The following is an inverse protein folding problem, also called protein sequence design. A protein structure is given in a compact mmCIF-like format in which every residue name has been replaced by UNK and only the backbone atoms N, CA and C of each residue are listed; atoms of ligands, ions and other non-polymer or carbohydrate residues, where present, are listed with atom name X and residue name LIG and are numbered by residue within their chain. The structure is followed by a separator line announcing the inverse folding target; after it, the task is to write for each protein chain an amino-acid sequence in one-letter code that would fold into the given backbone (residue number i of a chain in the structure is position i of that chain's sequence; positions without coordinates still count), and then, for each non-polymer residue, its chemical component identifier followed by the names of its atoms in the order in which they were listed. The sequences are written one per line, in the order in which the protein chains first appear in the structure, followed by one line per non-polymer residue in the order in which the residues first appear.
data_IF_261600712883
#
_entry.id   IF_261600712883
#
_cell.length_a   1.000
_cell.length_b   1.000
_cell.length_c   1.000
_cell.angle_alpha   90.00
_cell.angle_beta   90.00
_cell.angle_gamma   90.00
#
_symmetry.space_group_name_H-M   'P 1'
#
loop_
_entity.id
_entity.type
_entity.pdbx_description
1 polymer ?
#
# COMPACT_ATOMS: atom_id res chain seq x y z
N UNK A 1 -22.07 -0.11 17.81
CA UNK A 1 -22.68 -0.28 16.69
C UNK A 1 -21.42 0.83 15.71
N UNK A 2 -20.65 -0.03 14.93
CA UNK A 2 -19.70 0.46 14.00
C UNK A 2 -20.58 1.25 13.21
N UNK A 3 -20.83 2.52 13.08
CA UNK A 3 -21.49 3.76 11.73
C UNK A 3 -20.04 3.33 10.96
N UNK A 4 -20.72 2.52 9.78
CA UNK A 4 -19.65 2.58 8.67
C UNK A 4 -19.58 4.10 8.71
N UNK A 5 -18.21 4.30 8.67
CA UNK A 5 -17.60 5.54 8.26
C UNK A 5 -17.85 5.32 6.40
N UNK A 6 -18.88 6.13 5.63
CA UNK A 6 -18.46 6.95 4.68
C UNK A 6 -17.26 6.85 4.51
N UNK A 7 -15.96 6.22 4.03
CA UNK A 7 -14.81 6.57 3.69
C UNK A 7 -14.76 7.90 2.83
N UNK A 8 -14.37 8.80 3.36
CA UNK A 8 -15.08 10.24 2.36
C UNK A 8 -14.15 10.68 2.07
N UNK A 9 -12.55 10.67 2.50
CA UNK A 9 -10.97 10.31 1.43
C UNK A 9 -10.55 8.81 2.13
N UNK A 10 -9.61 8.23 1.45
CA UNK A 10 -8.00 7.54 2.05
C UNK A 10 -7.67 8.39 2.62
N UNK A 11 -7.24 7.44 4.36
CA UNK A 11 -6.72 8.43 5.00
C UNK A 11 -4.86 8.13 3.92
N UNK A 12 -4.18 9.01 3.54
CA UNK A 12 -2.99 9.29 3.02
C UNK A 12 -2.55 8.73 3.48
N UNK A 13 -1.54 7.51 2.57
CA UNK A 13 -0.28 7.02 3.34
C UNK A 13 -0.59 5.27 4.64
N UNK A 14 -2.15 5.23 4.75
CA UNK A 14 -2.22 4.13 6.13
C UNK A 14 -2.00 3.04 5.66
N UNK A 15 -1.70 2.68 4.81
CA UNK A 15 -2.20 1.42 4.43
C UNK A 15 -0.83 0.84 3.26
N UNK A 16 0.04 0.22 3.91
CA UNK A 16 0.91 -0.85 3.69
C UNK A 16 1.24 -1.87 4.17
N UNK A 17 1.24 -2.79 3.39
CA UNK A 17 2.27 -4.17 3.78
C UNK A 17 3.61 -4.27 3.09
N UNK A 18 4.49 -4.69 4.38
CA UNK A 18 5.83 -4.63 3.96
C UNK A 18 6.87 -5.85 4.24
N UNK A 19 7.35 -6.74 3.43
CA UNK A 19 8.06 -7.79 3.96
C UNK A 19 9.69 -7.27 4.23
N UNK A 20 10.12 -7.53 5.36
CA UNK A 20 11.78 -7.43 5.55
C UNK A 20 12.63 -8.28 5.82
N UNK A 21 13.36 -9.17 4.82
CA UNK A 21 13.81 -10.40 4.61
C UNK A 21 15.45 -10.30 5.69
N UNK A 22 15.44 -8.87 5.63
CA UNK A 22 17.07 -8.79 6.43
C UNK A 22 17.00 -8.83 7.88
N UNK A 23 15.45 -9.12 8.03
CA UNK A 23 15.33 -8.97 9.74
C UNK A 23 13.79 -9.78 9.93
N UNK A 24 13.24 -10.54 8.79
CA UNK A 24 12.44 -11.49 8.78
C UNK A 24 11.27 -11.12 9.43
N UNK A 25 10.74 -9.96 9.35
CA UNK A 25 9.31 -9.35 9.49
C UNK A 25 8.84 -9.20 8.53
N UNK A 26 6.96 -9.27 8.83
CA UNK A 26 6.39 -8.62 8.07
C UNK A 26 5.66 -7.83 8.72
N UNK A 27 5.75 -6.38 7.84
CA UNK A 27 4.79 -5.12 9.16
C UNK A 27 3.38 -4.85 7.81
N UNK A 28 2.27 -4.75 8.65
CA UNK A 28 1.01 -4.38 8.08
C UNK A 28 0.79 -2.75 9.20
N UNK A 29 1.03 -1.63 8.08
CA UNK A 29 1.07 -0.35 8.32
C UNK A 29 -0.85 -0.01 8.11
N UNK A 30 -1.08 0.60 9.50
CA UNK A 30 -2.41 0.92 9.75
C UNK A 30 -2.46 2.62 9.80
N UNK A 31 -1.41 3.08 9.90
CA UNK A 31 -1.32 4.93 9.61
C UNK A 31 0.11 4.71 9.04
N UNK A 32 0.42 5.84 8.84
CA UNK A 32 1.86 6.30 7.92
C UNK A 32 2.54 5.33 8.55
N UNK A 33 3.79 4.84 8.04
CA UNK A 33 5.02 4.11 8.60
C UNK A 33 5.84 5.26 9.30
N UNK A 34 5.71 6.52 9.15
CA UNK A 34 6.72 7.61 9.93
C UNK A 34 5.95 8.21 10.88
N UNK A 35 4.36 7.23 11.18
CA UNK A 35 4.08 8.02 12.50
C UNK A 35 4.85 7.42 13.73
N UNK A 36 4.93 8.48 14.31
CA UNK A 36 5.84 8.26 15.86
C UNK A 36 5.28 7.16 16.63
N UNK A 37 5.98 5.86 17.23
CA UNK A 37 5.83 4.81 18.10
C UNK A 37 5.21 5.58 19.40
N UNK A 38 4.83 5.00 20.53
CA UNK A 38 4.77 5.11 21.40
C UNK A 38 5.20 4.54 22.78
N UNK A 39 4.75 3.33 21.84
CA UNK A 39 5.30 1.77 22.92
C UNK A 39 4.31 0.57 21.66
N UNK A 40 4.87 -0.86 22.36
CA UNK A 40 4.83 -1.46 21.41
C UNK A 40 4.07 -2.77 22.50
N UNK A 41 3.20 -3.78 22.15
CA UNK A 41 3.06 -4.88 22.96
C UNK A 41 2.95 -5.96 22.15
N UNK A 42 3.31 -7.47 23.02
CA UNK A 42 3.52 -8.58 21.91
C UNK A 42 2.08 -9.94 22.58
N UNK A 43 0.99 -9.50 21.36
CA UNK A 43 -0.03 -10.32 21.86
C UNK A 43 -0.42 -11.53 22.27
N UNK A 44 0.94 -12.68 20.80
CA UNK A 44 0.83 -13.61 20.70
C UNK A 44 2.46 -14.04 20.16
N UNK A 45 3.15 -14.98 20.92
CA UNK A 45 4.72 -15.26 20.16
C UNK A 45 4.71 -14.87 18.58
N UNK A 46 6.03 -14.13 18.60
CA UNK A 46 5.99 -13.41 17.68
C UNK A 46 5.00 -12.00 17.15
N UNK A 47 4.42 -11.78 17.27
CA UNK A 47 3.28 -10.99 17.16
C UNK A 47 2.83 -9.38 17.45
N UNK A 48 3.57 -8.61 17.14
CA UNK A 48 3.61 -7.48 17.66
C UNK A 48 2.47 -6.23 17.55
N UNK A 49 1.85 -6.06 18.44
CA UNK A 49 1.12 -4.76 18.25
C UNK A 49 1.93 -3.42 18.29
N UNK A 50 1.86 -2.63 17.53
CA UNK A 50 2.60 -0.80 17.67
C UNK A 50 1.82 0.02 18.13
N UNK A 51 1.46 0.99 18.80
CA UNK A 51 0.80 2.15 19.33
C UNK A 51 1.84 3.50 19.12
N UNK A 52 0.76 3.85 18.56
CA UNK A 52 1.16 5.41 17.80
C UNK A 52 0.84 6.25 19.89
N UNK A 53 1.06 7.97 19.61
CA UNK A 53 1.19 8.76 20.73
C UNK A 53 -0.23 9.19 21.36
N UNK A 54 -0.91 8.68 20.46
CA UNK A 54 -2.76 8.84 20.59
C UNK A 54 -3.42 7.65 21.08
N UNK A 55 -2.38 6.44 21.48
CA UNK A 55 -3.23 5.16 21.98
C UNK A 55 -3.92 4.41 20.83
N UNK A 56 -3.90 4.77 19.74
CA UNK A 56 -4.55 3.93 18.58
C UNK A 56 -3.39 3.32 17.85
N UNK A 57 -3.99 2.12 17.02
CA UNK A 57 -3.27 0.90 16.28
C UNK A 57 -2.18 1.28 15.48
N UNK A 58 -0.79 1.72 15.55
CA UNK A 58 0.10 2.30 14.17
C UNK A 58 0.37 0.66 13.23
N UNK A 59 1.03 -0.07 13.76
CA UNK A 59 0.96 -1.47 12.59
C UNK A 59 1.20 -2.31 13.87
N UNK A 60 0.84 -3.99 12.89
CA UNK A 60 0.93 -5.13 13.34
C UNK A 60 2.57 -5.56 12.74
N UNK A 61 3.21 -6.32 13.35
CA UNK A 61 4.30 -7.41 13.09
C UNK A 61 4.45 -8.77 13.31
N UNK A 62 4.82 -8.98 12.51
CA UNK A 62 4.82 -10.61 12.19
C UNK A 62 6.05 -11.24 12.14
N UNK A 63 7.10 -11.87 13.58
CA UNK A 63 8.25 -11.87 13.33
C UNK A 63 8.77 -13.10 13.37
N UNK A 64 9.93 -13.05 12.58
CA UNK A 64 10.23 -14.53 11.84
C UNK A 64 9.09 -15.12 10.69
N UNK A 65 9.04 -14.44 9.69
CA UNK A 65 7.64 -14.58 9.33
C UNK A 65 8.48 -15.66 8.51
N UNK A 66 9.13 -16.03 7.51
CA UNK A 66 9.24 -17.10 6.55
C UNK A 66 9.36 -18.50 7.22
N UNK A 67 9.17 -18.57 9.03
CA UNK A 67 8.75 -19.78 9.58
C UNK A 67 7.19 -20.31 9.23
N UNK A 68 6.79 -19.34 8.95
CA UNK A 68 4.93 -19.57 8.58
C UNK A 68 4.75 -19.29 7.39
N UNK A 69 5.20 -18.26 6.49
CA UNK A 69 4.57 -17.91 4.93
C UNK A 69 6.19 -18.70 4.62
N UNK A 70 5.55 -19.16 3.31
CA UNK A 70 6.73 -19.38 2.15
C UNK A 70 7.04 -18.52 1.44
N UNK A 71 7.77 -18.56 0.58
CA UNK A 71 8.99 -17.14 -0.11
C UNK A 71 7.84 -16.49 -1.08
N UNK A 72 7.15 -17.15 -1.59
CA UNK A 72 6.09 -16.72 -2.63
C UNK A 72 5.00 -15.96 -2.16
N UNK A 73 4.21 -16.70 -0.41
CA UNK A 73 3.37 -15.46 0.02
C UNK A 73 4.32 -14.58 0.35
N UNK A 74 5.26 -14.67 0.89
CA UNK A 74 6.14 -13.84 1.55
C UNK A 74 6.58 -11.93 0.81
N UNK A 75 6.61 -12.63 -0.71
CA UNK A 75 6.98 -11.72 -1.83
C UNK A 75 5.50 -11.03 -2.45
N UNK A 76 4.77 -11.80 -2.42
CA UNK A 76 3.50 -11.60 -2.60
C UNK A 76 2.62 -10.40 -1.76
N UNK A 77 2.55 -10.82 -0.37
CA UNK A 77 1.83 -9.56 0.33
C UNK A 77 2.63 -8.05 0.58
N UNK A 78 3.86 -8.04 -0.02
CA UNK A 78 4.80 -6.68 -0.33
C UNK A 78 3.74 -5.93 -1.11
N UNK A 79 2.81 -5.23 -0.44
CA UNK A 79 1.85 -4.10 -1.17
C UNK A 79 2.32 -2.93 -0.79
N UNK A 80 3.35 -1.96 -1.55
CA UNK A 80 3.73 -0.83 -1.00
C UNK A 80 2.44 0.16 -1.06
N UNK A 81 3.00 1.25 0.12
CA UNK A 81 1.71 2.44 0.10
C UNK A 81 0.59 2.39 -1.23
N UNK A 82 -1.00 1.95 -0.87
CA UNK A 82 -1.81 2.32 -1.46
C UNK A 82 -2.48 3.89 -1.44
N UNK A 83 -2.18 4.29 -2.65
CA UNK A 83 -2.44 5.70 -3.10
C UNK A 83 -3.83 5.68 -4.04
N UNK A 84 -4.95 6.74 -3.62
CA UNK A 84 -6.06 6.94 -4.71
C UNK A 84 -5.94 7.70 -6.21
N UNK A 85 -6.72 7.68 -6.60
CA UNK A 85 -6.36 8.44 -8.07
C UNK A 85 -6.14 9.65 -8.15
N UNK A 86 -6.23 10.49 -7.10
CA UNK A 86 -6.09 11.66 -7.12
C UNK A 86 -5.15 12.09 -6.57
N UNK A 87 -4.29 11.10 -5.86
CA UNK A 87 -2.79 11.30 -5.31
C UNK A 87 -2.05 10.89 -6.58
N UNK A 88 -2.57 9.51 -7.15
CA UNK A 88 -1.63 9.36 -8.18
C UNK A 88 -1.23 10.34 -9.16
N UNK A 89 -2.81 11.14 -9.69
CA UNK A 89 -2.83 12.02 -10.81
C UNK A 89 -1.86 13.22 -10.35
N UNK A 90 -1.99 13.67 -8.69
CA UNK A 90 -0.64 14.57 -8.54
C UNK A 90 0.50 13.69 -8.87
N UNK A 91 1.01 13.04 -8.42
CA UNK A 91 2.48 12.24 -8.39
C UNK A 91 3.03 11.98 -10.19
N UNK A 92 1.37 11.76 -11.39
CA UNK A 92 2.01 11.04 -12.78
C UNK A 92 2.06 12.76 -13.68
N UNK A 93 1.01 13.47 -12.94
CA UNK A 93 0.94 14.83 -13.81
C UNK A 93 -0.21 14.59 -15.28
N UNK A 94 -1.00 13.14 -14.55
CA UNK A 94 -2.16 12.68 -15.66
C UNK A 94 -3.59 12.99 -15.07
N UNK A 95 -4.67 13.33 -15.74
CA UNK A 95 -5.63 13.51 -15.30
C UNK A 95 -6.56 12.34 -14.56
N UNK A 96 -6.88 12.19 -13.44
CA UNK A 96 -7.62 10.92 -12.35
C UNK A 96 -8.61 10.46 -13.27
N UNK A 97 -9.83 10.89 -14.47
CA UNK A 97 -9.80 9.96 -15.44
C UNK A 97 -9.13 9.45 -16.13
N UNK A 98 -7.76 9.38 -16.67
CA UNK A 98 -7.65 8.65 -17.38
C UNK A 98 -7.04 7.69 -17.13
N UNK A 99 -6.04 7.75 -15.59
CA UNK A 99 -5.67 6.78 -14.78
C UNK A 99 -6.37 5.90 -14.12
N UNK A 100 -7.89 6.01 -14.19
CA UNK A 100 -8.98 4.97 -14.23
C UNK A 100 -9.32 3.96 -15.59
N UNK A 101 -9.10 5.20 -16.70
CA UNK A 101 -9.45 4.01 -17.54
C UNK A 101 -8.44 3.50 -18.12
N UNK A 102 -6.84 3.77 -17.49
CA UNK A 102 -5.72 3.01 -17.91
C UNK A 102 -5.98 1.57 -16.73
N UNK A 103 -6.75 1.75 -15.27
CA UNK A 103 -7.08 1.10 -14.26
C UNK A 103 -8.00 0.11 -15.04
N UNK A 104 -9.11 0.31 -15.68
CA UNK A 104 -10.40 -0.25 -16.17
C UNK A 104 -9.70 -1.22 -17.52
N UNK A 105 -9.43 -0.56 -18.14
CA UNK A 105 -8.05 -2.09 -19.58
C UNK A 105 -7.29 -2.59 -18.92
N UNK A 106 -6.86 -2.82 -17.51
CA UNK A 106 -5.81 -3.55 -16.97
C UNK A 106 -4.46 -3.06 -17.23
N UNK A 107 -4.17 -2.06 -17.79
CA UNK A 107 -2.87 -0.93 -18.02
C UNK A 107 -2.17 -0.79 -16.45
N UNK A 108 -3.09 -0.22 -15.60
CA UNK A 108 -2.92 0.27 -14.92
C UNK A 108 -2.56 -0.83 -13.55
N UNK A 109 -2.39 -1.50 -12.60
CA UNK A 109 -2.98 -1.94 -11.79
C UNK A 109 -3.72 -1.15 -10.51
N UNK A 110 -4.96 -1.71 -10.05
CA UNK A 110 -5.88 -0.87 -9.27
C UNK A 110 -7.04 -1.56 -8.60
N UNK A 111 -7.26 -1.29 -7.49
CA UNK A 111 -8.40 -2.31 -6.97
C UNK A 111 -9.36 -0.89 -6.47
N UNK A 112 -10.61 -1.49 -6.20
CA UNK A 112 -12.09 -1.12 -5.29
C UNK A 112 -11.64 -1.26 -3.89
N UNK A 113 -11.42 -0.57 -3.12
CA UNK A 113 -11.12 -0.09 -1.51
C UNK A 113 -12.20 0.71 -1.20
N UNK A 114 -13.01 0.77 -0.44
CA UNK A 114 -14.50 1.66 0.13
C UNK A 114 -14.92 2.78 -1.16
N UNK A 115 -15.57 2.28 -2.12
CA UNK A 115 -15.55 2.41 -3.12
C UNK A 115 -14.80 3.50 -3.95
N UNK A 116 -13.48 3.60 -3.76
CA UNK A 116 -12.45 4.32 -4.51
C UNK A 116 -11.80 3.09 -5.03
N UNK A 117 -10.97 4.19 -6.32
CA UNK A 117 -9.76 3.57 -7.41
C UNK A 117 -8.38 3.59 -6.59
N UNK A 118 -8.11 2.79 -6.10
CA UNK A 118 -6.69 2.39 -5.32
C UNK A 118 -5.49 1.92 -6.43
N UNK A 119 -4.23 2.31 -6.30
CA UNK A 119 -3.27 1.51 -6.53
C UNK A 119 -2.00 1.69 -5.97
N UNK A 120 -0.95 1.44 -6.08
CA UNK A 120 0.43 1.66 -4.90
C UNK A 120 1.30 2.83 -6.03
N UNK A 121 2.02 3.45 -5.04
CA UNK A 121 3.27 4.36 -6.08
C UNK A 121 4.15 3.12 -6.84
N UNK A 122 4.26 2.39 -6.11
CA UNK A 122 5.51 1.45 -6.96
C UNK A 122 4.75 1.07 -8.18
N UNK A 123 3.12 0.70 -8.25
CA UNK A 123 2.66 -0.18 -9.73
C UNK A 123 2.74 1.20 -10.69
N UNK A 124 1.95 2.37 -9.64
CA UNK A 124 1.66 3.64 -10.47
C UNK A 124 3.30 4.24 -11.33
N UNK A 125 4.71 3.51 -10.69
CA UNK A 125 5.95 3.92 -11.75
C UNK A 125 5.75 3.32 -12.70
N UNK A 126 5.95 1.88 -12.76
CA UNK A 126 5.67 0.90 -13.75
C UNK A 126 5.05 1.34 -14.65
N UNK A 127 3.61 1.70 -14.84
CA UNK A 127 2.68 2.15 -15.36
C UNK A 127 3.15 3.01 -16.11
N UNK A 128 3.72 4.02 -15.51
CA UNK A 128 4.56 5.41 -16.85
C UNK A 128 5.95 5.03 -17.06
N UNK A 129 6.46 4.17 -16.71
CA UNK A 129 7.70 3.61 -17.69
C UNK A 129 7.17 2.49 -18.47
N UNK A 130 6.48 2.13 -18.63
CA UNK A 130 5.76 1.12 -19.50
C UNK A 130 5.28 2.08 -20.87
N UNK A 131 4.78 3.25 -20.20
CA UNK A 131 4.12 4.23 -21.19
C UNK A 131 5.20 5.13 -21.68
N UNK A 132 6.22 5.36 -21.23
CA UNK A 132 7.28 6.20 -21.57
C UNK A 132 8.11 5.18 -22.75
N UNK A 133 8.14 3.75 -22.74
CA UNK A 133 8.69 2.81 -23.36
C UNK A 133 8.32 2.71 -24.80
N UNK A 134 6.60 2.76 -24.72
CA UNK A 134 5.71 2.39 -26.16
C UNK A 134 5.64 3.82 -26.85
N UNK A 135 6.17 5.00 -26.11
CA UNK A 135 5.96 6.55 -26.91
C UNK A 135 7.70 6.55 -27.91
N UNK A 136 8.45 6.19 -27.42
CA UNK A 136 9.60 5.99 -28.02
C UNK A 136 9.67 5.16 -29.35
N UNK A 137 8.88 3.95 -28.83
CA UNK A 137 8.57 3.11 -29.91
C UNK A 137 7.65 3.30 -31.05
N UNK A 138 7.11 4.41 -30.99
CA UNK A 138 5.98 5.08 -31.78
C UNK A 138 6.66 6.11 -32.39
N UNK A 139 7.53 7.15 -32.41
CA UNK A 139 8.39 7.72 -32.81
C UNK A 139 9.52 7.56 -33.85
N UNK A 140 9.81 6.57 -34.02
CA UNK A 140 11.04 5.43 -34.58
C UNK A 140 10.26 5.09 -35.82
#
# INVERSE_FOLDING_TARGET
MVREAKVQEMPKGALKIEYAPEVDIVTIYLKDPETPLSHSSETEPGVILNYAADGSLSSVEILDASKLYSPGQLAACSVDEFIDLKKASQLAGIAPVTLRTQAEKGRLWAIRLGGQWVTTRERLQHYLDSRAKNVKATAE
#
